data_IF_299939393638
#
_entry.id   IF_299939393638
#
_cell.length_a   1.000
_cell.length_b   1.000
_cell.length_c   1.000
_cell.angle_alpha   90.00
_cell.angle_beta   90.00
_cell.angle_gamma   90.00
#
_symmetry.space_group_name_H-M   'P 1'
#
loop_
_entity.id
_entity.type
_entity.pdbx_description
1 polymer ?
#
# COMPACT_ATOMS: atom_id res chain seq x y z
N UNK A 1 -2.47 -37.30 16.03
CA UNK A 1 -2.60 -37.93 14.69
C UNK A 1 -1.19 -38.37 14.03
N UNK A 2 -1.43 -38.94 13.69
CA UNK A 2 -0.47 -39.46 12.59
C UNK A 2 0.06 -38.35 11.96
N UNK A 3 1.55 -38.07 11.47
CA UNK A 3 2.08 -36.78 10.59
C UNK A 3 0.81 -36.90 9.16
N UNK A 4 1.01 -37.97 8.42
CA UNK A 4 0.28 -38.48 8.04
C UNK A 4 -0.75 -37.79 7.41
N UNK A 5 -1.61 -38.35 8.67
CA UNK A 5 -3.18 -38.25 8.56
C UNK A 5 -2.99 -36.44 8.67
N UNK A 6 -2.14 -35.84 9.36
CA UNK A 6 -2.92 -34.26 8.95
C UNK A 6 -2.31 -33.78 7.68
N UNK A 7 -1.33 -34.27 7.32
CA UNK A 7 -1.57 -33.67 5.57
C UNK A 7 -2.30 -34.28 5.04
N UNK A 8 -2.92 -35.46 5.10
CA UNK A 8 -4.43 -35.72 4.18
C UNK A 8 -5.59 -35.05 4.60
N UNK A 9 -5.43 -34.42 5.96
CA UNK A 9 -7.23 -33.82 6.12
C UNK A 9 -6.93 -32.65 5.51
N UNK A 10 -5.48 -31.68 5.87
CA UNK A 10 -5.43 -30.37 5.30
C UNK A 10 -5.56 -30.40 3.57
N UNK A 11 -4.90 -31.65 3.10
CA UNK A 11 -5.25 -31.46 1.49
C UNK A 11 -6.60 -31.27 1.50
N UNK A 12 -7.16 -32.31 1.80
CA UNK A 12 -8.89 -32.15 1.88
C UNK A 12 -9.44 -31.17 2.17
N UNK A 13 -9.40 -30.39 3.44
CA UNK A 13 -9.90 -28.93 3.54
C UNK A 13 -9.79 -27.92 2.69
N UNK A 14 -7.59 -27.81 2.52
CA UNK A 14 -7.34 -26.66 1.66
C UNK A 14 -8.37 -26.63 0.20
N UNK A 15 -8.40 -28.20 -1.04
CA UNK A 15 -9.60 -28.45 -1.83
C UNK A 15 -10.94 -27.95 -1.64
N UNK A 16 -11.59 -28.08 -0.40
CA UNK A 16 -12.99 -27.57 -0.13
C UNK A 16 -12.66 -26.30 0.55
N UNK A 17 -11.52 -25.59 0.57
CA UNK A 17 -11.71 -24.18 1.01
C UNK A 17 -12.66 -23.19 -0.06
N UNK A 18 -13.25 -22.07 0.49
CA UNK A 18 -13.90 -21.43 -0.39
C UNK A 18 -13.50 -20.72 -1.25
N UNK A 19 -11.95 -20.24 -0.84
CA UNK A 19 -11.37 -19.51 -1.87
C UNK A 19 -10.57 -20.19 -2.95
N UNK A 20 -9.90 -21.73 -3.09
CA UNK A 20 -10.24 -22.61 -4.13
C UNK A 20 -10.80 -22.97 -4.97
N UNK A 21 -12.27 -23.00 -4.03
CA UNK A 21 -13.52 -23.33 -4.94
C UNK A 21 -13.85 -22.53 -5.92
N UNK A 22 -13.99 -21.30 -5.26
CA UNK A 22 -14.60 -19.82 -5.96
C UNK A 22 -13.57 -19.81 -7.35
N UNK A 23 -12.31 -20.07 -7.16
CA UNK A 23 -11.56 -19.61 -8.18
C UNK A 23 -11.25 -20.90 -9.09
N UNK A 24 -11.39 -21.85 -8.98
CA UNK A 24 -11.54 -23.24 -9.57
C UNK A 24 -12.81 -23.44 -10.30
N UNK A 25 -13.92 -23.25 -9.71
CA UNK A 25 -15.51 -22.97 -10.23
C UNK A 25 -15.63 -21.67 -11.36
N UNK A 26 -14.80 -20.80 -11.13
CA UNK A 26 -14.78 -19.63 -11.53
C UNK A 26 -13.79 -19.59 -13.32
N UNK A 27 -13.57 -20.72 -13.27
CA UNK A 27 -12.00 -21.07 -14.30
C UNK A 27 -12.35 -20.49 -16.11
N UNK A 28 -13.72 -20.52 -16.30
CA UNK A 28 -14.16 -20.34 -17.47
C UNK A 28 -14.20 -18.60 -17.52
N UNK A 29 -15.22 -17.92 -16.67
CA UNK A 29 -15.12 -16.65 -16.56
C UNK A 29 -13.67 -16.00 -16.64
N UNK A 30 -12.51 -16.91 -15.64
CA UNK A 30 -11.37 -16.14 -15.38
C UNK A 30 -10.22 -16.08 -16.81
N UNK A 31 -10.52 -17.19 -17.71
CA UNK A 31 -9.70 -17.35 -19.32
C UNK A 31 -10.57 -16.37 -19.96
N UNK A 32 -11.45 -16.56 -20.00
CA UNK A 32 -12.26 -15.89 -20.89
C UNK A 32 -12.33 -14.30 -20.91
N UNK A 33 -12.95 -13.73 -19.49
CA UNK A 33 -12.22 -12.20 -19.14
C UNK A 33 -10.32 -12.03 -19.72
N UNK A 34 -9.62 -13.02 -19.92
CA UNK A 34 -8.27 -12.18 -20.50
C UNK A 34 -7.15 -11.80 -19.50
N UNK A 35 -7.76 -12.00 -18.35
CA UNK A 35 -6.29 -11.01 -17.61
C UNK A 35 -5.47 -12.33 -17.19
N UNK A 36 -5.74 -13.55 -17.05
CA UNK A 36 -4.73 -14.71 -17.09
C UNK A 36 -5.29 -15.15 -18.71
N UNK A 37 -3.61 -16.27 -19.19
CA UNK A 37 -3.94 -17.33 -19.32
C UNK A 37 -3.84 -18.57 -18.64
N UNK A 38 -4.32 -19.38 -19.94
CA UNK A 38 -4.33 -20.77 -19.17
C UNK A 38 -3.76 -21.09 -18.54
N UNK A 39 -1.88 -20.83 -18.68
CA UNK A 39 -0.95 -20.91 -18.06
C UNK A 39 -0.69 -21.15 -15.94
N UNK A 40 -1.07 -19.38 -16.69
CA UNK A 40 -1.19 -18.32 -15.36
C UNK A 40 -2.62 -19.02 -14.68
N UNK A 41 -3.52 -18.73 -15.34
CA UNK A 41 -4.65 -19.28 -14.01
C UNK A 41 -4.30 -20.87 -13.37
N UNK A 42 -3.60 -22.16 -13.69
CA UNK A 42 -3.38 -23.23 -13.72
C UNK A 42 -1.89 -22.59 -12.41
N UNK A 43 -1.08 -21.77 -12.63
CA UNK A 43 -0.27 -21.55 -11.68
C UNK A 43 -0.72 -21.11 -10.79
N UNK A 44 -1.52 -19.97 -10.97
CA UNK A 44 -2.00 -19.44 -9.53
C UNK A 44 -3.81 -20.22 -8.64
N UNK A 45 -3.63 -21.36 -9.55
CA UNK A 45 -4.66 -21.91 -8.78
C UNK A 45 -3.96 -22.95 -7.99
N UNK A 46 -2.74 -23.51 -8.09
CA UNK A 46 -1.83 -24.21 -7.75
C UNK A 46 -1.13 -23.41 -6.49
N UNK A 47 -0.51 -22.43 -6.76
CA UNK A 47 -0.19 -20.92 -5.72
C UNK A 47 -1.56 -21.25 -4.78
N UNK A 48 -2.84 -21.14 -5.18
CA UNK A 48 -3.91 -20.92 -3.88
C UNK A 48 -4.04 -22.00 -2.94
N UNK A 49 -4.13 -23.50 -3.47
CA UNK A 49 -3.80 -25.26 -3.26
C UNK A 49 -3.04 -24.88 -2.04
N UNK A 50 -1.04 -24.62 -2.55
CA UNK A 50 -0.52 -24.78 -1.69
C UNK A 50 -0.53 -23.50 -0.54
N UNK A 51 -0.95 -22.45 -0.78
CA UNK A 51 -1.01 -21.25 0.33
C UNK A 51 -2.29 -22.07 1.57
N UNK A 52 -3.54 -22.83 0.91
CA UNK A 52 -4.44 -22.80 1.96
C UNK A 52 -4.12 -24.07 2.41
N UNK A 53 -3.20 -25.13 1.88
CA UNK A 53 -2.78 -26.26 2.31
C UNK A 53 -2.03 -26.24 3.87
N UNK A 54 -0.99 -25.35 3.73
CA UNK A 54 -0.05 -24.32 4.49
C UNK A 54 -0.84 -23.82 5.71
N UNK A 55 -2.23 -23.38 5.32
CA UNK A 55 -2.54 -22.42 6.21
C UNK A 55 -3.46 -23.62 7.55
N UNK A 56 -3.90 -24.35 6.55
CA UNK A 56 -4.57 -26.09 7.35
C UNK A 56 -4.00 -26.44 8.07
N UNK A 57 -2.18 -26.87 7.59
CA UNK A 57 -1.27 -27.27 8.74
C UNK A 57 -1.04 -26.51 10.42
N UNK A 58 -0.98 -24.97 9.90
CA UNK A 58 -0.90 -23.92 10.68
C UNK A 58 -2.02 -23.89 11.79
N UNK A 59 -3.05 -24.10 11.10
CA UNK A 59 -4.83 -24.72 12.32
C UNK A 59 -4.74 -25.81 12.87
N UNK A 60 -4.16 -26.77 12.24
CA UNK A 60 -4.45 -28.00 12.40
C UNK A 60 -3.15 -28.31 14.40
N UNK A 61 -1.93 -27.54 13.86
CA UNK A 61 -1.29 -27.51 15.03
C UNK A 61 -1.81 -26.67 16.25
N UNK A 62 -2.30 -25.65 15.98
CA UNK A 62 -2.93 -24.70 16.44
C UNK A 62 -4.40 -25.54 17.23
N UNK A 63 -4.54 -26.04 16.42
CA UNK A 63 -6.14 -27.21 17.23
C UNK A 63 -5.43 -28.28 18.25
N UNK A 64 -4.37 -28.42 18.00
CA UNK A 64 -3.34 -29.72 19.05
C UNK A 64 -3.23 -29.35 20.12
N UNK A 65 -3.09 -27.78 20.56
CA UNK A 65 -2.24 -27.37 21.47
C UNK A 65 -3.07 -26.01 21.69
N UNK A 66 -3.11 -25.49 23.07
CA UNK A 66 -3.75 -24.96 23.29
C UNK A 66 -2.42 -23.55 24.28
N UNK A 67 -2.63 -21.91 23.81
CA UNK A 67 -1.57 -21.26 23.82
C UNK A 67 -0.19 -21.33 23.47
N UNK A 68 -0.13 -21.71 21.80
CA UNK A 68 1.36 -21.74 20.84
C UNK A 68 1.73 -20.38 20.51
N UNK A 69 2.64 -20.20 21.12
CA UNK A 69 4.10 -19.02 20.26
C UNK A 69 4.14 -19.47 18.54
N UNK A 70 4.19 -18.50 17.89
CA UNK A 70 4.55 -18.45 16.41
C UNK A 70 5.64 -19.94 16.38
N UNK A 71 7.12 -19.44 17.60
CA UNK A 71 7.97 -20.56 17.00
C UNK A 71 7.67 -21.78 17.32
N UNK A 72 6.96 -22.34 18.18
CA UNK A 72 6.14 -23.31 18.74
C UNK A 72 5.89 -23.94 17.41
N UNK A 73 4.61 -23.60 16.86
CA UNK A 73 3.87 -23.84 15.53
C UNK A 73 5.15 -23.55 14.14
N UNK A 74 6.34 -22.78 14.41
CA UNK A 74 6.79 -22.94 13.25
C UNK A 74 8.22 -24.52 13.17
N UNK A 75 8.32 -24.64 13.89
CA UNK A 75 9.02 -26.38 14.64
C UNK A 75 8.40 -26.97 14.39
N UNK A 76 7.10 -26.92 14.44
CA UNK A 76 6.06 -28.07 14.62
C UNK A 76 5.99 -28.04 12.65
N UNK A 77 5.61 -27.60 12.52
CA UNK A 77 5.35 -27.14 10.72
C UNK A 77 6.12 -27.47 10.22
N UNK A 78 7.59 -26.92 9.96
CA UNK A 78 8.26 -26.46 9.30
C UNK A 78 8.97 -25.48 8.66
N UNK A 79 7.61 -24.80 8.88
CA UNK A 79 7.31 -23.57 8.43
C UNK A 79 8.33 -22.27 8.83
N UNK A 80 8.62 -21.41 8.10
CA UNK A 80 9.71 -19.74 8.86
C UNK A 80 8.48 -19.31 9.68
N UNK A 81 8.85 -18.75 10.93
CA UNK A 81 8.16 -17.65 11.27
C UNK A 81 6.95 -16.84 10.82
N UNK A 82 8.14 -16.18 9.90
CA UNK A 82 6.61 -15.28 8.82
C UNK A 82 5.93 -16.00 8.70
N UNK A 83 6.04 -17.35 8.13
CA UNK A 83 4.79 -17.76 7.33
C UNK A 83 3.96 -18.10 8.17
N UNK A 84 4.23 -18.99 9.33
CA UNK A 84 3.52 -19.06 10.32
C UNK A 84 2.68 -17.98 10.50
N UNK A 85 3.35 -16.69 11.05
CA UNK A 85 2.88 -15.16 11.48
C UNK A 85 1.46 -14.95 10.34
N UNK A 86 1.93 -15.12 9.11
CA UNK A 86 0.76 -14.49 7.90
C UNK A 86 -0.21 -15.53 7.74
N UNK A 87 0.01 -16.85 8.20
CA UNK A 87 -1.14 -17.54 8.04
C UNK A 87 -2.06 -17.42 9.44
N UNK A 88 -1.25 -17.44 10.81
CA UNK A 88 -1.94 -16.97 12.12
C UNK A 88 -2.89 -15.77 11.53
N UNK A 89 -1.95 -14.21 11.24
CA UNK A 89 -3.06 -13.76 10.60
C UNK A 89 -4.46 -13.96 9.64
N UNK A 90 -3.81 -13.96 9.02
CA UNK A 90 -4.98 -14.86 8.04
C UNK A 90 -6.15 -15.68 8.75
N UNK A 91 -6.28 -16.45 9.73
CA UNK A 91 -6.66 -17.23 10.62
C UNK A 91 -7.55 -16.38 11.55
N UNK A 92 -6.80 -15.50 11.89
CA UNK A 92 -7.65 -14.56 13.09
C UNK A 92 -8.27 -13.54 12.73
N UNK A 93 -8.44 -12.89 10.93
CA UNK A 93 -9.17 -12.65 10.11
C UNK A 93 -10.76 -13.41 9.84
N UNK A 94 -10.13 -14.66 9.75
CA UNK A 94 -11.06 -15.55 9.47
C UNK A 94 -12.11 -15.86 11.06
N UNK A 95 -11.26 -15.61 12.31
CA UNK A 95 -11.78 -15.57 13.42
C UNK A 95 -11.98 -17.13 13.86
N UNK A 96 -10.97 -18.01 13.23
CA UNK A 96 -10.66 -19.13 13.80
C UNK A 96 -9.44 -19.30 14.76
N UNK A 97 -9.03 -18.34 15.23
CA UNK A 97 -7.96 -18.29 15.89
C UNK A 97 -7.87 -16.61 16.66
N UNK A 98 -7.23 -17.05 17.91
CA UNK A 98 -7.53 -15.75 18.77
C UNK A 98 -5.76 -15.60 19.45
N UNK A 99 -5.32 -14.06 19.50
CA UNK A 99 -4.01 -13.98 20.17
C UNK A 99 -4.52 -13.38 20.77
N UNK A 100 -3.67 -13.25 22.29
CA UNK A 100 -3.77 -13.29 23.97
C UNK A 100 -2.15 -12.67 24.34
N UNK A 101 -2.39 -11.36 24.56
CA UNK A 101 -0.92 -10.40 25.13
C UNK A 101 0.49 -10.34 24.27
N UNK A 102 1.11 -9.05 24.52
CA UNK A 102 2.36 -8.76 24.54
C UNK A 102 3.56 -9.78 24.22
N UNK A 103 3.41 -10.93 24.23
CA UNK A 103 3.86 -12.42 23.84
C UNK A 103 3.27 -13.31 22.67
N UNK A 104 2.17 -12.92 22.24
CA UNK A 104 1.78 -13.82 20.43
C UNK A 104 1.72 -15.16 21.13
N UNK A 105 0.93 -15.39 22.11
CA UNK A 105 -0.06 -16.81 22.72
C UNK A 105 -1.25 -16.78 21.34
N UNK A 106 -0.83 -18.27 20.86
CA UNK A 106 -2.44 -18.32 19.69
C UNK A 106 -3.41 -19.40 20.33
N UNK A 107 -4.40 -19.03 20.33
CA UNK A 107 -5.26 -19.58 21.22
C UNK A 107 -6.67 -20.32 20.28
N UNK A 108 -7.19 -21.48 20.18
CA UNK A 108 -8.27 -21.79 18.90
C UNK A 108 -9.97 -21.16 19.56
N UNK A 109 -10.41 -20.63 18.42
CA UNK A 109 -12.26 -20.14 19.00
C UNK A 109 -12.64 -21.58 19.04
N UNK A 110 -13.78 -21.51 19.86
CA UNK A 110 -15.06 -22.59 20.48
C UNK A 110 -15.78 -21.92 19.32
N UNK A 111 -16.11 -22.60 17.93
CA UNK A 111 -17.27 -22.21 17.02
C UNK A 111 -17.79 -20.95 17.16
N UNK A 112 -17.77 -20.16 16.19
CA UNK A 112 -19.47 -19.92 15.23
C UNK A 112 -18.81 -19.43 13.51
N UNK A 113 -19.12 -19.82 12.56
CA UNK A 113 -19.05 -19.74 11.17
C UNK A 113 -19.42 -18.61 10.86
N UNK A 114 -18.28 -17.39 10.66
CA UNK A 114 -18.57 -16.60 9.31
C UNK A 114 -17.28 -16.74 8.83
N UNK A 115 -17.10 -17.05 7.68
CA UNK A 115 -17.06 -15.65 6.28
C UNK A 115 -16.70 -16.50 5.10
N UNK A 116 -17.54 -16.64 3.51
CA UNK A 116 -16.67 -16.56 2.74
C UNK A 116 -16.01 -15.27 2.74
N UNK A 117 -15.05 -14.67 2.33
CA UNK A 117 -14.48 -13.61 2.33
C UNK A 117 -15.55 -12.71 1.91
N UNK A 118 -15.38 -11.59 2.47
CA UNK A 118 -16.59 -11.03 1.69
C UNK A 118 -16.35 -9.67 0.66
N UNK A 119 -16.41 -9.52 -0.38
CA UNK A 119 -16.59 -8.75 -1.13
C UNK A 119 -16.03 -7.22 -0.57
N UNK A 120 -14.97 -6.52 -1.35
CA UNK A 120 -14.55 -5.15 -0.66
C UNK A 120 -15.90 -4.57 -0.67
N UNK A 121 -16.72 -4.54 -1.05
CA UNK A 121 -18.14 -3.69 -0.78
C UNK A 121 -18.26 -3.11 0.83
N UNK A 122 -17.95 -3.78 1.93
CA UNK A 122 -17.97 -3.67 3.43
C UNK A 122 -16.78 -2.33 3.43
N UNK A 123 -16.21 -2.62 2.95
CA UNK A 123 -15.09 -1.30 3.21
C UNK A 123 -15.33 -0.49 2.50
N UNK A 124 -16.13 -0.14 1.66
CA UNK A 124 -16.69 0.86 1.11
C UNK A 124 -17.44 1.54 1.69
N UNK A 125 -18.64 0.84 2.52
CA UNK A 125 -19.89 0.89 3.24
C UNK A 125 -19.27 1.45 4.17
N UNK A 126 -18.29 0.78 5.29
CA UNK A 126 -17.82 1.25 6.26
C UNK A 126 -17.00 2.69 6.30
N UNK A 127 -16.66 3.43 5.25
CA UNK A 127 -15.95 4.68 5.08
C UNK A 127 -14.31 4.30 4.87
N UNK A 128 -13.86 3.07 4.67
CA UNK A 128 -12.43 2.96 5.17
C UNK A 128 -11.61 2.78 3.93
N UNK A 129 -12.72 2.81 2.80
CA UNK A 129 -12.13 3.07 1.04
C UNK A 129 -10.76 3.77 1.02
N UNK A 130 -9.65 3.67 0.70
CA UNK A 130 -8.51 4.60 0.98
C UNK A 130 -8.01 4.96 -1.06
N UNK A 131 -9.16 4.17 -1.80
CA UNK A 131 -9.43 4.47 -3.00
C UNK A 131 -8.12 3.79 -3.80
N UNK A 132 -7.27 3.20 -2.90
CA UNK A 132 -5.32 2.69 -3.87
C UNK A 132 -5.61 2.04 -5.19
N UNK A 133 -6.43 1.27 -5.76
CA UNK A 133 -7.17 0.43 -6.64
C UNK A 133 -6.55 -1.01 -6.70
N UNK A 134 -6.12 -1.29 -5.99
CA UNK A 134 -5.29 -2.61 -5.56
C UNK A 134 -6.80 -4.24 -6.17
N UNK A 135 -7.69 -3.48 -5.20
CA UNK A 135 -8.82 -4.39 -5.70
C UNK A 135 -9.17 -4.32 -7.34
N UNK A 136 -9.36 -3.63 -8.27
CA UNK A 136 -9.21 -2.99 -9.27
C UNK A 136 -8.38 -3.98 -9.99
N UNK A 137 -6.98 -3.42 -9.93
CA UNK A 137 -5.92 -4.57 -10.51
C UNK A 137 -5.64 -6.62 -10.23
N UNK A 138 -6.63 -6.48 -8.68
CA UNK A 138 -6.47 -8.09 -8.78
C UNK A 138 -7.24 -8.44 -9.31
N UNK A 139 -8.56 -7.99 -9.37
CA UNK A 139 -9.60 -8.44 -9.77
C UNK A 139 -9.39 -9.79 -11.24
N UNK A 140 -9.79 -11.05 -11.04
CA UNK A 140 -9.24 -11.77 -12.27
C UNK A 140 -10.53 -11.65 -13.46
N UNK A 141 -11.97 -10.75 -13.26
CA UNK A 141 -12.68 -11.17 -14.32
C UNK A 141 -13.38 -9.54 -14.78
N UNK A 142 -12.29 -8.71 -14.19
CA UNK A 142 -12.97 -7.22 -14.17
C UNK A 142 -14.24 -6.69 -13.75
N UNK A 143 -14.25 -7.36 -12.72
CA UNK A 143 -15.83 -7.26 -12.12
C UNK A 143 -15.76 -5.74 -11.53
N UNK A 144 -14.87 -5.17 -11.40
CA UNK A 144 -14.53 -4.07 -10.18
C UNK A 144 -14.04 -2.70 -11.21
N UNK A 145 -14.87 -1.61 -11.24
CA UNK A 145 -14.93 -0.08 -11.72
C UNK A 145 -14.43 0.76 -10.71
N UNK A 146 -13.74 2.08 -10.83
CA UNK A 146 -13.57 3.21 -10.22
C UNK A 146 -14.87 4.48 -10.47
N UNK A 147 -15.59 4.67 -9.83
CA UNK A 147 -16.18 5.18 -10.01
C UNK A 147 -16.99 6.19 -8.35
N UNK A 148 -16.64 7.86 -9.10
CA UNK A 148 -16.98 8.71 -7.76
C UNK A 148 -16.20 8.23 -6.61
N UNK A 149 -14.63 7.77 -6.98
CA UNK A 149 -13.88 7.67 -6.28
C UNK A 149 -13.77 6.62 -5.35
N UNK A 150 -14.45 5.66 -5.40
CA UNK A 150 -14.86 4.27 -4.94
C UNK A 150 -14.72 3.31 -6.25
N UNK A 151 -14.61 2.17 -5.14
CA UNK A 151 -14.82 0.77 -6.02
C UNK A 151 -16.38 0.42 -6.24
N UNK A 152 -16.46 -0.24 -7.46
CA UNK A 152 -17.83 -0.22 -8.09
C UNK A 152 -18.14 -1.80 -8.57
N UNK A 153 -18.36 -2.65 -7.94
CA UNK A 153 -18.71 -4.45 -8.48
C UNK A 153 -19.84 -4.08 -8.97
N UNK A 154 -19.43 -4.85 -10.46
CA UNK A 154 -20.60 -5.47 -11.09
C UNK A 154 -21.02 -7.11 -10.95
N UNK A 155 -21.92 -7.59 -10.47
CA UNK A 155 -22.23 -8.04 -9.32
C UNK A 155 -22.80 -9.47 -10.73
N UNK A 156 -23.05 -9.18 -11.67
CA UNK A 156 -23.27 -9.84 -12.66
C UNK A 156 -21.56 -10.87 -13.16
N UNK A 157 -20.73 -9.73 -13.15
CA UNK A 157 -19.40 -10.50 -13.46
C UNK A 157 -18.68 -11.12 -12.15
N UNK A 158 -18.78 -10.50 -11.18
CA UNK A 158 -18.17 -11.11 -10.20
C UNK A 158 -18.41 -12.54 -9.73
N UNK A 159 -17.33 -13.50 -9.60
CA UNK A 159 -17.67 -14.34 -9.73
C UNK A 159 -17.42 -15.00 -7.86
N UNK A 160 -17.05 -14.06 -7.23
CA UNK A 160 -16.84 -13.98 -5.73
C UNK A 160 -15.93 -14.82 -4.92
N UNK A 161 -14.75 -14.52 -5.93
CA UNK A 161 -13.49 -15.27 -5.37
C UNK A 161 -12.90 -14.55 -4.18
N UNK A 162 -13.29 -13.79 -4.01
CA UNK A 162 -12.52 -12.37 -2.60
C UNK A 162 -10.92 -12.22 -2.67
N UNK A 163 -10.38 -12.87 -3.91
CA UNK A 163 -9.11 -11.55 -4.28
C UNK A 163 -8.98 -10.38 -4.12
N UNK A 164 -10.16 -9.61 -3.91
CA UNK A 164 -10.16 -8.19 -3.47
C UNK A 164 -9.39 -8.06 -2.29
N UNK A 165 -10.74 -8.93 -1.37
CA UNK A 165 -10.57 -8.79 -0.01
C UNK A 165 -8.68 -8.65 0.17
N UNK A 166 -8.14 -9.44 -0.27
CA UNK A 166 -7.07 -10.16 0.48
C UNK A 166 -5.78 -9.33 -0.17
N UNK A 167 -5.99 -8.37 -1.24
CA UNK A 167 -5.24 -7.49 -1.37
C UNK A 167 -5.62 -5.64 -1.02
N UNK A 168 -7.20 -5.87 -0.20
CA UNK A 168 -7.31 -4.46 0.49
C UNK A 168 -6.30 -4.36 1.65
N UNK A 169 -5.54 -3.13 1.68
CA UNK A 169 -4.72 -2.98 3.02
C UNK A 169 -5.37 -2.35 4.17
N UNK A 170 -7.01 -2.64 4.18
CA UNK A 170 -7.57 -2.19 4.97
C UNK A 170 -8.26 -3.21 5.52
N UNK A 171 -8.45 -4.57 5.18
CA UNK A 171 -8.46 -6.07 5.72
C UNK A 171 -7.46 -6.05 6.44
N UNK A 172 -6.89 -7.23 6.73
CA UNK A 172 -6.01 -8.14 7.56
C UNK A 172 -4.85 -7.72 6.85
N UNK A 173 -4.03 -6.84 7.67
CA UNK A 173 -3.12 -6.06 7.30
C UNK A 173 -2.03 -6.79 8.09
N UNK A 174 -0.92 -7.52 7.89
CA UNK A 174 0.51 -7.95 9.16
C UNK A 174 1.48 -7.02 9.05
N UNK A 175 1.42 -5.68 9.65
CA UNK A 175 2.28 -4.63 9.11
C UNK A 175 3.49 -4.58 10.21
N UNK A 176 3.12 -5.58 11.08
CA UNK A 176 4.37 -5.78 11.75
C UNK A 176 5.59 -6.79 11.54
N UNK A 177 4.64 -7.88 10.73
CA UNK A 177 5.71 -9.31 10.02
C UNK A 177 6.00 -8.48 8.91
N UNK A 178 5.53 -7.84 8.12
CA UNK A 178 6.17 -7.06 6.91
C UNK A 178 7.03 -6.28 7.30
N UNK A 179 7.34 -5.40 8.40
CA UNK A 179 8.22 -4.67 8.98
C UNK A 179 9.40 -4.96 9.42
N UNK A 180 9.05 -6.15 10.25
CA UNK A 180 9.90 -7.28 10.52
C UNK A 180 10.80 -8.06 9.38
N UNK A 181 9.96 -8.12 8.42
CA UNK A 181 10.78 -9.18 7.29
C UNK A 181 11.62 -8.09 6.60
N UNK A 182 11.35 -6.78 5.97
CA UNK A 182 12.34 -5.74 5.87
C UNK A 182 13.30 -4.84 6.62
N UNK A 183 12.94 -5.08 7.78
CA UNK A 183 14.20 -4.78 8.67
C UNK A 183 15.14 -6.17 8.90
N UNK A 184 14.62 -7.34 9.09
CA UNK A 184 15.45 -8.34 9.75
C UNK A 184 15.41 -8.82 11.01
N UNK A 185 14.59 -8.15 11.93
CA UNK A 185 14.57 -8.03 13.35
C UNK A 185 12.82 -7.30 13.29
N UNK A 186 12.80 -7.40 14.82
CA UNK A 186 11.41 -6.67 15.17
C UNK A 186 11.32 -5.46 15.20
N UNK A 187 10.25 -4.93 15.10
CA UNK A 187 10.43 -3.39 14.75
C UNK A 187 9.06 -2.88 16.00
N UNK A 188 9.60 -2.12 17.21
CA UNK A 188 9.09 -1.63 18.26
C UNK A 188 8.67 -0.66 17.54
N UNK A 189 6.90 -0.04 17.38
CA UNK A 189 6.33 1.18 16.75
C UNK A 189 6.16 1.95 17.93
N UNK A 190 6.48 1.70 19.22
CA UNK A 190 6.41 2.43 20.27
C UNK A 190 7.32 3.67 20.20
N UNK A 191 8.74 3.41 20.28
CA UNK A 191 10.39 3.63 19.99
C UNK A 191 10.22 4.22 18.55
N UNK A 192 10.57 3.07 18.01
CA UNK A 192 10.31 3.87 16.27
C UNK A 192 9.35 4.58 15.27
N UNK A 193 9.58 5.74 15.55
CA UNK A 193 8.41 7.12 15.08
C UNK A 193 8.35 6.48 13.68
N UNK A 194 9.35 6.38 13.05
CA UNK A 194 9.58 6.90 11.46
C UNK A 194 9.76 5.56 11.40
N UNK A 195 9.69 4.22 11.96
CA UNK A 195 10.27 2.47 11.87
C UNK A 195 11.37 3.00 11.29
N UNK A 196 12.04 1.83 10.84
CA UNK A 196 13.42 1.19 10.40
C UNK A 196 13.95 2.14 8.94
N UNK A 197 14.99 2.39 9.04
CA UNK A 197 15.64 3.00 7.81
C UNK A 197 16.87 2.56 7.72
N UNK A 198 17.73 2.47 6.94
CA UNK A 198 18.77 2.48 6.84
C UNK A 198 19.82 3.41 6.97
N UNK A 199 19.71 4.90 5.48
CA UNK A 199 20.04 5.69 5.80
C UNK A 199 18.67 6.79 5.60
N UNK A 200 19.50 8.16 6.60
CA UNK A 200 17.71 9.92 5.93
C UNK A 200 19.26 10.79 5.21
N UNK A 201 18.58 11.26 4.38
CA UNK A 201 19.10 12.36 3.65
C UNK A 201 18.37 13.17 3.78
N UNK A 202 19.36 14.74 3.58
CA UNK A 202 18.29 15.89 3.06
C UNK A 202 19.09 15.31 1.36
N UNK A 203 18.00 15.78 0.36
CA UNK A 203 18.50 15.34 -0.81
C UNK A 203 17.90 16.10 -1.68
N UNK A 204 18.26 17.06 -3.42
CA UNK A 204 17.80 17.81 -4.37
C UNK A 204 18.29 16.65 -5.60
N UNK A 205 17.37 17.57 -6.77
CA UNK A 205 17.56 16.83 -8.09
C UNK A 205 18.89 17.90 -8.34
N UNK A 206 19.49 16.54 -9.35
CA UNK A 206 20.88 17.20 -10.02
C UNK A 206 20.37 17.66 -11.22
N UNK A 207 19.53 17.27 -11.68
CA UNK A 207 18.76 17.74 -13.48
C UNK A 207 17.74 18.77 -13.32
N UNK A 208 18.13 19.40 -14.20
CA UNK A 208 17.87 20.77 -14.39
C UNK A 208 16.29 20.90 -14.93
N UNK A 209 15.95 19.83 -16.05
CA UNK A 209 14.75 19.64 -16.15
C UNK A 209 13.97 19.27 -15.37
N UNK A 210 14.29 18.27 -14.51
CA UNK A 210 13.62 18.03 -13.04
C UNK A 210 13.60 19.18 -12.12
N UNK A 211 14.59 19.71 -11.93
CA UNK A 211 14.46 20.85 -10.79
C UNK A 211 13.33 22.22 -11.37
N UNK A 212 12.76 22.22 -12.68
CA UNK A 212 11.87 23.39 -13.25
C UNK A 212 10.74 22.73 -12.27
N UNK A 213 9.67 21.43 -12.44
CA UNK A 213 8.31 20.88 -12.11
C UNK A 213 8.65 20.55 -11.25
N UNK A 214 9.63 20.34 -10.37
CA UNK A 214 9.77 19.46 -8.93
C UNK A 214 8.30 20.48 -8.22
N UNK A 215 8.36 19.53 -7.41
CA UNK A 215 7.29 19.55 -5.84
C UNK A 215 8.25 20.43 -4.68
N UNK A 216 9.22 19.62 -4.64
CA UNK A 216 10.19 19.41 -3.13
C UNK A 216 11.62 19.48 -4.12
N UNK A 217 12.52 18.52 -3.83
CA UNK A 217 13.46 18.63 -4.21
C UNK A 217 13.71 17.35 -5.16
N UNK A 218 12.78 16.94 -6.07
CA UNK A 218 12.73 16.27 -7.12
C UNK A 218 13.00 15.21 -7.11
N UNK A 219 13.37 14.27 -6.01
CA UNK A 219 13.91 13.00 -5.76
C UNK A 219 13.24 11.60 -7.06
N UNK A 220 11.87 11.55 -6.26
CA UNK A 220 11.15 10.67 -7.21
C UNK A 220 11.28 10.60 -8.76
N UNK A 221 11.07 11.66 -9.22
CA UNK A 221 11.45 12.21 -10.67
C UNK A 221 12.72 11.64 -11.19
N UNK A 222 13.75 12.18 -10.52
CA UNK A 222 15.17 12.03 -10.53
C UNK A 222 15.68 10.54 -10.38
N UNK A 223 14.99 9.89 -9.63
CA UNK A 223 15.48 8.19 -9.33
C UNK A 223 14.62 7.62 -10.62
N UNK A 224 13.62 7.96 -10.85
CA UNK A 224 12.84 7.28 -11.77
C UNK A 224 13.99 7.25 -13.42
N UNK A 225 14.11 8.94 -13.25
CA UNK A 225 14.84 8.82 -14.58
C UNK A 225 15.94 8.05 -14.40
N UNK A 226 16.79 8.01 -13.74
CA UNK A 226 18.11 6.92 -13.11
C UNK A 226 17.13 5.78 -13.79
N UNK A 227 16.41 4.82 -13.19
CA UNK A 227 16.13 3.83 -13.39
C UNK A 227 15.86 3.60 -14.90
N UNK A 228 15.13 4.57 -15.94
CA UNK A 228 14.86 4.53 -17.34
C UNK A 228 16.12 4.49 -17.97
N UNK A 229 17.27 5.15 -17.68
CA UNK A 229 18.34 5.75 -18.51
C UNK A 229 19.33 4.62 -18.02
N UNK A 230 19.32 3.48 -16.94
CA UNK A 230 20.08 2.36 -16.78
C UNK A 230 19.38 1.27 -17.30
N UNK A 231 17.91 1.40 -18.11
CA UNK A 231 17.43 0.45 -18.49
C UNK A 231 16.64 -0.59 -17.27
N UNK A 232 16.40 -0.17 -16.05
CA UNK A 232 16.39 -1.42 -15.22
C UNK A 232 14.35 -1.33 -14.55
N UNK A 233 13.80 -1.02 -15.58
CA UNK A 233 12.61 -0.44 -15.50
C UNK A 233 11.93 0.06 -17.28
N UNK A 234 10.92 -0.71 -17.43
CA UNK A 234 10.15 -1.12 -18.79
C UNK A 234 8.90 0.23 -18.59
N UNK A 235 8.50 0.59 -17.25
CA UNK A 235 7.53 1.89 -16.58
C UNK A 235 7.26 2.01 -15.27
N UNK A 236 6.99 3.41 -15.11
CA UNK A 236 6.36 3.68 -13.93
C UNK A 236 5.38 4.05 -13.72
N UNK A 237 4.49 3.34 -12.47
CA UNK A 237 3.29 4.23 -11.86
C UNK A 237 3.26 5.29 -11.44
N UNK A 238 2.96 6.34 -11.50
CA UNK A 238 2.73 7.66 -11.26
C UNK A 238 1.16 8.18 -11.77
N UNK A 239 1.12 9.35 -10.78
CA UNK A 239 -0.42 10.21 -11.23
C UNK A 239 0.52 11.35 -11.45
N UNK A 240 -0.78 12.10 -12.71
CA UNK A 240 -0.73 13.06 -13.80
C UNK A 240 -1.81 13.97 -13.03
N UNK A 241 -1.68 15.27 -13.57
CA UNK A 241 -2.92 16.33 -13.43
C UNK A 241 -3.19 15.59 -14.81
N UNK A 242 -4.76 15.67 -15.28
CA UNK A 242 -5.89 14.86 -15.90
C UNK A 242 -6.04 16.27 -17.05
N UNK A 243 -6.52 17.58 -16.29
CA UNK A 243 -7.23 18.74 -16.70
C UNK A 243 -6.41 20.17 -16.32
N UNK A 244 -7.22 20.87 -16.34
CA UNK A 244 -6.82 22.03 -15.84
C UNK A 244 -7.60 22.52 -14.49
N UNK A 245 -8.44 21.57 -14.29
CA UNK A 245 -9.20 21.54 -12.73
C UNK A 245 -8.54 20.64 -11.70
N UNK A 246 -7.37 20.53 -11.99
CA UNK A 246 -6.77 19.66 -10.79
C UNK A 246 -7.53 18.07 -10.34
N UNK A 247 -8.11 17.76 -11.41
CA UNK A 247 -8.27 15.94 -11.50
C UNK A 247 -7.30 15.26 -11.66
N UNK A 248 -6.97 14.37 -11.40
CA UNK A 248 -6.14 13.46 -11.54
C UNK A 248 -6.51 12.30 -12.06
N UNK A 249 -5.68 11.57 -12.78
CA UNK A 249 -5.20 10.16 -13.47
C UNK A 249 -4.07 9.46 -13.20
N UNK A 250 -4.34 8.61 -13.15
CA UNK A 250 -3.25 7.53 -12.93
C UNK A 250 -2.64 7.04 -14.22
N UNK A 251 -1.09 7.21 -14.14
CA UNK A 251 -0.32 7.05 -15.68
C UNK A 251 0.23 6.28 -15.73
N UNK A 252 0.81 5.05 -16.55
CA UNK A 252 2.10 4.87 -16.63
C UNK A 252 3.17 5.46 -17.86
N UNK A 253 4.15 5.84 -17.30
CA UNK A 253 5.00 6.81 -17.69
C UNK A 253 6.25 5.72 -18.54
N UNK A 254 6.65 5.68 -19.29
CA UNK A 254 7.88 5.14 -20.18
C UNK A 254 8.76 5.72 -20.83
N UNK A 255 9.14 6.88 -20.94
CA UNK A 255 9.96 8.12 -21.08
C UNK A 255 10.22 9.49 -20.02
N UNK A 256 11.45 10.25 -20.45
CA UNK A 256 11.45 11.40 -19.42
C UNK A 256 10.35 12.33 -19.46
N UNK A 257 9.53 12.50 -20.80
CA UNK A 257 8.75 13.62 -20.86
C UNK A 257 7.45 13.55 -20.38
N UNK A 258 7.23 12.46 -20.60
CA UNK A 258 6.16 11.41 -19.62
C UNK A 258 6.32 11.64 -17.88
N UNK A 259 7.47 11.44 -17.39
CA UNK A 259 7.71 11.54 -16.67
C UNK A 259 8.06 12.52 -15.65
N UNK A 260 8.31 13.66 -16.33
CA UNK A 260 8.55 15.23 -16.38
C UNK A 260 6.74 15.60 -15.85
N UNK A 261 6.11 14.99 -16.76
CA UNK A 261 4.29 15.15 -16.36
C UNK A 261 3.60 14.61 -15.44
N UNK A 262 4.36 13.93 -14.59
CA UNK A 262 3.65 13.49 -13.28
C UNK A 262 4.32 14.28 -12.06
N UNK A 263 5.05 14.94 -12.49
CA UNK A 263 5.71 15.84 -11.24
C UNK A 263 4.87 16.71 -10.83
N UNK A 264 4.99 16.99 -9.53
CA UNK A 264 3.93 18.12 -8.39
C UNK A 264 3.19 17.10 -7.51
N UNK A 265 2.94 17.64 -6.61
CA UNK A 265 1.79 17.18 -5.97
C UNK A 265 0.30 17.26 -6.25
N UNK A 266 -0.36 15.99 -5.99
CA UNK A 266 -2.04 16.89 -6.57
C UNK A 266 -2.71 16.05 -5.15
N UNK A 267 -3.23 16.88 -4.54
CA UNK A 267 -3.46 16.37 -2.99
C UNK A 267 -5.31 16.29 -3.47
N UNK A 268 -5.73 15.33 -4.14
CA UNK A 268 -6.54 14.43 -4.23
C UNK A 268 -6.64 12.57 -4.59
N UNK A 269 -7.52 12.19 -4.75
CA UNK A 269 -7.07 10.42 -4.49
C UNK A 269 -7.00 9.99 -6.05
N UNK A 270 -6.42 9.09 -6.22
CA UNK A 270 -6.15 8.27 -7.47
C UNK A 270 -5.74 6.97 -6.88
N UNK A 271 -6.31 6.12 -7.86
CA UNK A 271 -6.49 4.51 -7.80
C UNK A 271 -4.82 4.35 -8.41
N UNK A 272 -3.80 4.94 -8.42
CA UNK A 272 -3.22 4.25 -9.09
C UNK A 272 -2.63 2.88 -9.12
N UNK A 273 -2.48 1.98 -8.01
CA UNK A 273 -2.15 0.75 -8.00
C UNK A 273 -3.29 0.01 -9.24
N UNK A 274 -4.26 0.48 -9.52
CA UNK A 274 -5.04 -0.63 -10.86
C UNK A 274 -4.10 -0.07 -12.10
N UNK A 275 -3.14 0.78 -11.97
CA UNK A 275 -2.32 0.39 -13.38
C UNK A 275 -1.54 -1.01 -13.40
N UNK A 276 -1.19 -1.69 -12.55
CA UNK A 276 -0.46 -3.09 -12.35
C UNK A 276 -1.09 -3.84 -13.28
N UNK A 277 -2.41 -3.86 -13.89
CA UNK A 277 -3.31 -4.51 -14.80
C UNK A 277 -2.54 -4.22 -16.29
N UNK A 278 -2.62 -2.37 -16.53
CA UNK A 278 -2.16 -2.46 -17.55
C UNK A 278 -0.49 -2.72 -17.81
N UNK A 279 -0.12 -2.58 -17.23
CA UNK A 279 1.43 -2.65 -16.91
C UNK A 279 1.71 -4.27 -18.00
N UNK A 280 1.09 -5.42 -17.56
CA UNK A 280 0.53 -6.52 -18.14
C UNK A 280 0.25 -6.56 -19.28
N UNK A 281 -0.80 -5.66 -19.52
CA UNK A 281 -1.74 -5.52 -20.93
C UNK A 281 -0.88 -4.50 -22.16
N UNK A 282 -0.24 -3.86 -21.45
CA UNK A 282 0.91 -3.60 -22.59
C UNK A 282 2.20 -4.42 -22.82
N UNK A 283 2.15 -5.02 -22.31
CA UNK A 283 3.51 -6.38 -22.21
C UNK A 283 4.35 -6.10 -21.50
N UNK A 284 4.61 -4.68 -20.17
CA UNK A 284 5.82 -4.84 -19.66
C UNK A 284 5.91 -5.39 -18.40
N UNK A 285 7.14 -5.14 -18.34
CA UNK A 285 7.53 -6.73 -17.48
C UNK A 285 7.63 -6.36 -16.07
N UNK A 286 9.20 -5.16 -15.96
CA UNK A 286 9.82 -4.32 -15.04
C UNK A 286 8.74 -2.91 -14.61
N UNK A 287 8.29 -3.02 -13.60
CA UNK A 287 7.58 -1.63 -12.48
C UNK A 287 8.38 -1.05 -11.80
N UNK A 288 8.49 0.53 -11.79
CA UNK A 288 8.14 0.73 -10.69
C UNK A 288 6.92 1.99 -10.09
N UNK A 289 6.68 1.55 -8.98
CA UNK A 289 5.00 2.41 -8.38
C UNK A 289 5.82 3.65 -7.21
N UNK A 290 5.16 4.41 -7.29
CA UNK A 290 4.96 5.14 -6.71
C UNK A 290 3.77 5.61 -6.25
N UNK A 291 3.87 5.97 -4.86
CA UNK A 291 2.51 5.95 -4.08
C UNK A 291 3.02 6.52 -2.39
N UNK A 292 1.85 7.19 -1.94
CA UNK A 292 1.78 7.51 -0.82
C UNK A 292 1.11 5.85 0.03
N UNK A 293 1.40 6.30 1.69
CA UNK A 293 1.56 5.12 2.10
C UNK A 293 0.28 3.85 1.94
N UNK A 294 -0.51 3.99 1.60
CA UNK A 294 -1.66 2.98 1.66
C UNK A 294 -1.97 2.43 0.25
N UNK A 295 -1.31 3.02 -0.79
CA UNK A 295 -0.95 2.31 -1.86
C UNK A 295 0.55 1.49 -1.43
N UNK A 296 1.54 2.24 -1.51
CA UNK A 296 2.44 1.32 -1.19
C UNK A 296 2.48 -0.19 -0.29
N UNK A 297 1.09 0.17 0.61
CA UNK A 297 1.06 -0.76 1.50
C UNK A 297 0.20 -2.18 0.65
N UNK A 298 -1.21 -1.39 -0.05
CA UNK A 298 -1.51 -2.26 -1.15
C UNK A 298 -0.48 -3.77 -1.98
N UNK A 299 0.84 -2.61 -2.71
CA UNK A 299 1.73 -3.69 -3.34
C UNK A 299 1.97 -4.70 -2.49
N UNK A 300 2.84 -3.89 -1.06
CA UNK A 300 3.24 -5.05 -0.21
C UNK A 300 2.63 -6.20 0.62
N UNK A 301 1.17 -5.93 0.54
CA UNK A 301 0.36 -6.90 1.22
C UNK A 301 0.57 -8.34 -0.21
N UNK A 302 0.38 -7.20 -1.31
CA UNK A 302 0.19 -8.36 -2.59
C UNK A 302 1.05 -9.23 -2.73
N UNK A 303 2.46 -8.93 -2.44
CA UNK A 303 3.77 -9.15 -1.88
C UNK A 303 3.56 -10.84 -0.90
N UNK A 304 2.86 -9.96 -0.10
CA UNK A 304 2.72 -11.12 1.21
C UNK A 304 1.88 -11.95 0.79
N UNK A 305 0.94 -12.14 0.20
CA UNK A 305 -0.40 -13.17 0.15
C UNK A 305 -0.40 -13.11 -1.05
N UNK A 306 0.13 -12.92 -2.14
CA UNK A 306 -0.52 -12.94 -4.09
C UNK A 306 0.55 -12.98 -4.53
N UNK A 307 1.32 -13.35 -3.80
CA UNK A 307 3.22 -13.23 -5.02
C UNK A 307 2.73 -13.30 -6.43
N UNK A 308 2.23 -14.51 -6.35
CA UNK A 308 2.06 -15.15 -7.47
C UNK A 308 1.07 -14.36 -9.06
N UNK A 309 -0.06 -13.62 -8.22
CA UNK A 309 -0.81 -13.02 -9.04
C UNK A 309 -0.36 -11.33 -9.11
N UNK A 310 0.33 -11.01 -8.40
CA UNK A 310 1.46 -10.27 -8.30
C UNK A 310 2.57 -9.95 -9.48
N UNK A 311 3.30 -11.09 -9.69
CA UNK A 311 3.86 -11.48 -10.43
C UNK A 311 3.83 -11.59 -12.09
N UNK A 312 2.55 -11.91 -12.10
CA UNK A 312 2.16 -12.25 -13.23
C UNK A 312 1.69 -10.74 -13.87
N UNK A 313 1.84 -9.29 -13.39
CA UNK A 313 1.16 -8.11 -13.11
C UNK A 313 2.19 -7.38 -13.35
N UNK A 314 3.95 -7.80 -12.93
CA UNK A 314 4.55 -7.06 -13.73
C UNK A 314 5.66 -7.49 -12.21
N UNK A 315 6.80 -7.20 -12.35
CA UNK A 315 8.22 -7.42 -11.60
C UNK A 315 8.17 -5.78 -10.80
N UNK A 316 8.22 -5.54 -9.38
CA UNK A 316 7.87 -4.85 -9.12
C UNK A 316 9.40 -4.15 -8.43
N UNK A 317 10.07 -3.72 -9.69
CA UNK A 317 11.53 -3.09 -9.24
C UNK A 317 11.79 -2.58 -8.15
N UNK A 318 11.03 -1.06 -8.32
CA UNK A 318 11.07 -0.29 -7.02
C UNK A 318 9.60 0.47 -6.23
N UNK A 319 9.73 0.67 -5.18
CA UNK A 319 8.83 1.08 -4.55
C UNK A 319 9.32 2.57 -3.97
N UNK A 320 8.81 3.51 -4.40
CA UNK A 320 9.00 4.98 -4.39
C UNK A 320 7.64 5.52 -3.29
N UNK A 321 7.91 5.45 -2.11
CA UNK A 321 7.09 5.80 -1.19
C UNK A 321 7.21 7.22 -1.05
N UNK A 322 6.10 8.33 -1.10
CA UNK A 322 5.68 9.92 -0.68
C UNK A 322 5.55 9.55 0.89
N UNK A 323 5.50 10.67 1.77
CA UNK A 323 5.01 11.10 2.72
C UNK A 323 3.66 11.33 2.64
N UNK A 324 2.84 10.92 3.91
CA UNK A 324 1.03 11.34 3.29
C UNK A 324 0.81 11.84 4.65
N UNK A 325 0.33 12.84 4.96
CA UNK A 325 -0.41 12.87 6.54
C UNK A 325 -2.00 13.13 6.26
N UNK A 326 -2.69 13.12 5.10
CA UNK A 326 -3.99 13.11 4.66
C UNK A 326 -4.32 13.53 3.14
N UNK A 327 -5.03 12.72 2.69
CA UNK A 327 -5.33 13.06 1.37
C UNK A 327 -7.34 13.60 1.18
N UNK A 328 -7.45 14.40 -0.21
CA UNK A 328 -8.51 14.75 0.30
C UNK A 328 -9.07 14.17 -1.10
N UNK A 329 -10.43 14.26 -1.32
CA UNK A 329 -11.30 13.93 -2.02
C UNK A 329 -11.60 15.42 -3.26
N UNK A 330 -12.03 15.12 -4.47
CA UNK A 330 -12.01 16.37 -5.43
C UNK A 330 -12.53 17.69 -4.69
N UNK A 331 -13.59 16.50 -4.82
CA UNK A 331 -15.23 17.74 -4.36
C UNK A 331 -14.52 18.79 -2.77
N UNK A 332 -14.11 18.11 -1.97
CA UNK A 332 -13.49 18.56 -0.79
C UNK A 332 -12.32 19.60 -1.23
N UNK A 333 -11.24 19.35 -2.28
CA UNK A 333 -10.59 19.74 -2.73
C UNK A 333 -10.56 21.40 -3.44
N UNK A 334 -12.39 21.04 -4.01
CA UNK A 334 -12.67 22.39 -5.03
C UNK A 334 -13.24 22.83 -3.80
N UNK A 335 -14.17 22.74 -2.32
CA UNK A 335 -14.61 23.42 -1.19
C UNK A 335 -13.13 23.92 -0.89
N UNK A 336 -11.78 23.18 -0.47
CA UNK A 336 -10.98 24.15 0.02
C UNK A 336 -10.10 25.44 -0.82
N UNK A 337 -10.56 25.20 -2.13
CA UNK A 337 -9.69 26.53 -2.83
C UNK A 337 -10.52 27.67 -3.34
N UNK A 338 -12.17 27.07 -3.88
CA UNK A 338 -12.87 27.89 -4.53
C UNK A 338 -13.75 28.40 -3.31
N UNK A 339 -13.82 27.92 -2.20
CA UNK A 339 -15.08 28.64 -1.31
C UNK A 339 -13.83 29.13 -0.23
N UNK A 340 -13.09 28.35 0.25
CA UNK A 340 -12.36 29.21 1.75
C UNK A 340 -11.18 29.82 1.57
N UNK A 341 -10.67 29.47 0.17
CA UNK A 341 -9.23 30.14 -0.30
C UNK A 341 -9.77 31.38 -1.59
N UNK A 342 -10.91 31.27 -2.13
CA UNK A 342 -11.77 32.20 -3.13
C UNK A 342 -10.29 32.20 -4.36
N UNK A 343 -10.20 30.74 -4.82
CA UNK A 343 -9.52 30.87 -5.81
C UNK A 343 -9.98 30.15 -6.89
N UNK A 344 -10.04 30.23 -8.19
CA UNK A 344 -10.62 29.33 -8.91
C UNK A 344 -9.45 28.03 -9.00
N UNK A 345 -9.84 26.89 -9.50
CA UNK A 345 -9.37 25.76 -9.42
C UNK A 345 -8.31 26.13 -11.07
N UNK A 346 -8.63 26.51 -11.94
CA UNK A 346 -8.13 26.33 -12.69
C UNK A 346 -7.15 27.46 -12.67
N UNK A 347 -7.08 28.57 -12.10
CA UNK A 347 -6.04 29.51 -11.65
C UNK A 347 -4.59 29.45 -11.21
N UNK A 348 -5.02 28.13 -10.28
CA UNK A 348 -3.73 27.41 -9.35
C UNK A 348 -3.13 26.47 -10.64
N UNK A 349 -1.73 27.24 -9.99
CA UNK A 349 -0.35 26.42 -10.63
C UNK A 349 0.02 25.32 -10.19
N UNK A 350 0.25 25.94 -8.51
CA UNK A 350 0.80 24.89 -7.78
C UNK A 350 0.23 24.47 -6.18
N UNK A 351 -0.01 23.62 -5.70
CA UNK A 351 -0.18 23.14 -3.94
C UNK A 351 0.99 23.01 -3.34
N UNK A 352 0.76 23.45 -2.21
CA UNK A 352 1.86 23.26 -1.17
C UNK A 352 1.29 22.59 0.41
N UNK A 353 2.10 22.01 1.17
CA UNK A 353 1.28 21.96 2.55
C UNK A 353 3.18 22.02 3.13
N UNK A 354 3.09 23.42 4.08
CA UNK A 354 3.97 23.56 4.85
C UNK A 354 3.73 24.00 5.89
N UNK A 355 5.00 24.01 6.70
CA UNK A 355 4.77 24.64 8.29
C UNK A 355 2.94 24.51 8.79
N UNK A 356 2.62 23.41 8.22
CA UNK A 356 0.97 23.29 9.05
C UNK A 356 0.08 24.03 8.35
N UNK A 357 0.38 24.47 7.24
CA UNK A 357 -0.82 25.70 6.13
C UNK A 357 -0.78 24.18 4.60
N UNK A 358 -1.57 24.74 4.29
CA UNK A 358 -2.07 24.42 2.96
C UNK A 358 -2.19 25.59 2.26
N UNK A 359 -1.59 25.57 1.06
CA UNK A 359 -1.11 26.84 -0.22
C UNK A 359 -1.60 26.35 -0.94
N UNK A 360 -2.60 27.60 -2.10
CA UNK A 360 -2.57 27.26 -3.58
C UNK A 360 -1.83 28.72 -3.97
N UNK A 361 -1.37 28.03 -5.08
CA UNK A 361 -0.01 29.34 -5.51
C UNK A 361 -0.59 28.91 -6.97
N UNK A 362 -0.88 30.63 -7.39
CA UNK A 362 -2.06 30.95 -8.36
C UNK A 362 -0.72 31.01 -9.85
N UNK A 363 -1.25 31.01 -10.97
CA UNK A 363 -0.31 31.75 -12.13
C UNK A 363 -0.52 33.17 -12.45
N UNK A 364 -1.05 33.55 -11.78
CA UNK A 364 -0.45 35.19 -11.64
C UNK A 364 0.36 35.69 -10.62
N UNK A 365 0.97 34.83 -9.72
CA UNK A 365 1.89 34.81 -8.56
C UNK A 365 1.18 34.80 -7.16
N UNK A 366 -0.25 35.34 -7.24
CA UNK A 366 -0.96 35.18 -5.73
C UNK A 366 -0.64 33.89 -4.84
N UNK A 367 -0.31 34.28 -3.61
CA UNK A 367 -0.48 32.93 -2.65
C UNK A 367 -1.77 33.15 -1.97
N UNK A 368 -2.12 31.94 -1.51
CA UNK A 368 -3.49 31.80 -0.60
C UNK A 368 -3.29 30.91 0.02
N UNK A 369 -3.58 30.94 1.79
CA UNK A 369 -3.38 30.05 2.52
C UNK A 369 -4.47 29.73 3.49
N UNK A 370 -4.16 28.33 4.02
CA UNK A 370 -5.49 28.02 4.92
C UNK A 370 -4.58 27.10 5.79
N UNK A 371 -5.12 27.30 7.37
CA UNK A 371 -4.51 26.09 8.58
C UNK A 371 -4.89 24.86 8.25
N UNK A 372 -4.23 23.41 7.81
CA UNK A 372 -4.11 22.23 7.62
C UNK A 372 -5.83 22.01 8.94
N UNK A 373 -5.45 22.22 9.45
CA UNK A 373 -6.42 21.96 11.23
C UNK A 373 -7.75 22.42 10.92
N UNK A 374 -8.28 23.39 9.93
CA UNK A 374 -9.20 23.93 9.49
C UNK A 374 -9.99 23.54 8.38
N UNK A 375 -9.29 22.28 7.63
CA UNK A 375 -9.62 21.53 6.78
C UNK A 375 -9.42 20.40 7.07
N UNK A 376 -9.12 19.74 8.07
CA UNK A 376 -8.46 18.39 8.68
C UNK A 376 -10.15 17.76 8.50
N UNK A 377 -10.98 18.23 8.89
CA UNK A 377 -12.22 17.59 8.62
C UNK A 377 -12.52 17.44 7.15
N UNK A 378 -12.25 17.73 6.23
CA UNK A 378 -12.41 17.36 4.65
C UNK A 378 -11.88 16.51 4.29
N UNK A 379 -10.85 16.10 5.14
CA UNK A 379 -9.93 15.26 4.82
C UNK A 379 -10.64 13.60 4.10
N UNK A 380 -10.40 12.41 3.67
CA UNK A 380 -10.80 11.31 3.62
C UNK A 380 -11.37 10.81 4.90
N UNK A 381 -12.30 10.27 4.75
CA UNK A 381 -12.72 9.34 6.19
C UNK A 381 -11.78 8.26 6.79
N UNK A 382 -11.25 7.47 5.50
CA UNK A 382 -10.14 6.36 5.80
C UNK A 382 -8.68 6.65 6.17
N UNK A 383 -8.52 8.23 6.33
CA UNK A 383 -7.12 8.76 6.31
C UNK A 383 -6.92 8.83 8.11
N UNK A 384 -7.93 9.45 8.32
CA UNK A 384 -8.00 9.33 10.33
C UNK A 384 -7.57 8.00 10.73
N UNK A 385 -7.55 6.69 9.87
CA UNK A 385 -7.22 5.60 10.05
C UNK A 385 -5.62 5.03 9.54
N UNK A 386 -5.26 5.79 8.79
CA UNK A 386 -3.90 5.79 8.43
C UNK A 386 -2.79 6.25 9.46
N UNK A 387 -2.09 4.97 10.56
CA UNK A 387 -0.97 4.94 11.26
C UNK A 387 0.30 5.70 10.50
N UNK A 388 0.05 5.36 8.99
CA UNK A 388 1.77 5.82 8.46
C UNK A 388 1.87 7.17 8.16
N UNK A 389 3.15 7.78 8.26
CA UNK A 389 2.94 9.29 7.44
C UNK A 389 4.12 9.07 6.94
N UNK A 390 5.65 8.03 6.96
CA UNK A 390 6.38 8.22 6.05
C UNK A 390 6.93 7.17 5.13
N UNK A 391 5.62 6.47 4.92
CA UNK A 391 5.52 5.61 4.07
C UNK A 391 6.53 4.31 4.22
N UNK A 392 6.38 3.65 5.41
CA UNK A 392 7.14 2.71 6.18
C UNK A 392 7.83 1.60 5.46
N UNK A 393 7.24 1.05 4.52
CA UNK A 393 7.26 -0.19 3.83
C UNK A 393 7.96 -0.04 2.03
N UNK A 394 7.73 1.49 1.83
CA UNK A 394 8.75 1.27 0.51
C UNK A 394 10.34 1.28 0.96
N UNK A 395 10.70 1.15 -0.30
CA UNK A 395 12.05 1.05 -0.84
C UNK A 395 13.12 2.05 -0.46
N UNK A 396 12.36 3.33 -0.58
CA UNK A 396 12.76 4.70 -0.81
C UNK A 396 11.86 5.53 -0.37
N UNK A 397 11.67 6.40 0.70
CA UNK A 397 11.13 7.40 0.71
C UNK A 397 10.80 8.62 1.18
N UNK A 398 10.23 9.60 0.55
CA UNK A 398 10.65 10.76 0.31
C UNK A 398 9.47 11.75 0.85
N UNK A 399 9.70 13.04 1.04
CA UNK A 399 8.86 14.11 1.59
C UNK A 399 9.73 15.48 2.30
N UNK A 400 9.15 16.56 1.99
CA UNK A 400 9.07 17.91 2.62
C UNK A 400 9.60 18.10 4.16
N UNK A 401 8.57 17.40 4.94
CA UNK A 401 9.22 17.48 6.59
C UNK A 401 10.63 17.55 6.45
N UNK A 402 11.22 18.45 7.39
CA UNK A 402 12.33 17.95 7.66
C UNK A 402 13.39 19.13 6.95
N UNK A 403 13.28 18.95 5.79
CA UNK A 403 14.18 19.61 4.69
C UNK A 403 13.78 20.95 4.57
N UNK A 404 15.08 21.88 3.87
CA UNK A 404 14.52 23.02 3.65
C UNK A 404 14.04 23.56 1.94
N UNK A 405 13.37 24.36 1.84
CA UNK A 405 12.58 25.07 0.06
C UNK A 405 13.80 24.44 -0.40
N UNK A 406 12.84 23.12 -1.75
CA UNK A 406 13.72 23.00 -2.98
C UNK A 406 14.90 21.74 -2.31
N UNK A 407 14.52 21.00 -1.32
CA UNK A 407 15.25 19.48 -0.40
C UNK A 407 13.87 19.15 -0.01
N UNK A 408 14.07 17.56 -0.35
CA UNK A 408 13.00 16.89 0.44
C UNK A 408 14.09 15.54 1.22
N UNK A 409 13.01 15.46 2.16
CA UNK A 409 13.93 14.43 2.96
C UNK A 409 13.61 13.09 2.20
N UNK A 410 14.63 12.09 2.36
CA UNK A 410 14.73 10.36 1.50
C UNK A 410 15.67 9.91 2.87
N UNK A 411 14.41 9.07 3.18
CA UNK A 411 14.68 7.57 3.81
C UNK A 411 14.69 6.50 2.84
N UNK A 412 15.87 6.32 3.04
CA UNK A 412 16.16 5.05 2.58
C UNK A 412 16.05 3.74 3.59
N UNK A 413 15.06 2.56 3.05
CA UNK A 413 14.71 1.50 3.59
C UNK A 413 15.10 0.39 3.86
N UNK A 414 15.16 -0.09 2.25
CA UNK A 414 15.47 -1.56 2.12
C UNK A 414 16.85 -1.51 1.46
N UNK A 415 17.64 -2.99 1.33
CA UNK A 415 18.85 -3.22 0.42
C UNK A 415 18.65 -2.72 -0.86
N UNK A 416 17.43 -3.14 -1.41
CA UNK A 416 17.04 -2.43 -2.88
C UNK A 416 17.16 -1.28 -2.95
N UNK A 417 16.36 -0.65 -1.98
CA UNK A 417 16.09 0.96 -1.85
C UNK A 417 17.60 1.62 -2.11
N UNK A 418 18.41 1.11 -1.01
CA UNK A 418 19.90 1.85 -1.00
C UNK A 418 20.63 1.25 -2.29
N UNK A 419 20.51 0.00 -2.95
CA UNK A 419 21.79 0.55 -3.74
C UNK A 419 20.69 1.28 -5.45
N UNK A 420 19.63 1.54 -5.41
CA UNK A 420 19.06 2.39 -6.14
C UNK A 420 19.48 3.35 -5.85
N UNK A 421 19.34 3.98 -4.47
CA UNK A 421 19.27 5.49 -4.28
C UNK A 421 20.88 5.75 -4.09
N UNK A 422 21.76 5.10 -4.13
CA UNK A 422 23.46 5.27 -3.89
C UNK A 422 23.39 4.96 -5.75
N UNK A 423 23.31 4.40 -6.60
CA UNK A 423 23.20 4.43 -7.79
C UNK A 423 23.14 5.68 -8.30
N UNK A 424 22.06 6.11 -8.00
CA UNK A 424 21.18 8.06 -8.14
C UNK A 424 21.98 8.89 -8.16
N UNK A 425 22.83 8.91 -6.32
CA UNK A 425 24.04 9.33 -6.29
C UNK A 425 25.00 9.37 -6.80
N UNK A 426 25.42 8.67 -7.11
CA UNK A 426 26.44 8.11 -8.32
C UNK A 426 26.85 8.77 -8.87
N UNK A 427 26.08 8.56 -10.20
CA UNK A 427 25.74 8.98 -11.30
C UNK A 427 25.22 10.72 -11.70
N UNK A 428 25.19 11.20 -10.81
CA UNK A 428 24.87 12.46 -10.45
C UNK A 428 22.99 12.74 -11.39
N UNK A 429 22.25 11.95 -10.74
CA UNK A 429 21.39 12.55 -10.52
C UNK A 429 20.35 13.03 -9.38
N UNK A 430 20.63 13.26 -8.06
CA UNK A 430 20.80 13.20 -6.83
C UNK A 430 21.64 13.71 -5.98
N UNK A 431 22.27 15.18 -5.59
CA UNK A 431 22.76 15.67 -4.77
C UNK A 431 22.16 15.18 -3.07
N UNK A 432 22.68 14.87 -2.29
CA UNK A 432 22.57 14.48 -0.74
C UNK A 432 23.83 14.84 0.25
N UNK A 433 22.96 15.15 1.70
CA UNK A 433 23.62 15.54 2.91
C UNK A 433 22.99 14.89 3.74
N UNK A 434 23.87 14.35 5.16
CA UNK A 434 22.98 13.66 5.93
C UNK A 434 22.07 14.26 6.17
N UNK A 435 21.10 13.62 6.76
CA UNK A 435 19.57 14.32 7.31
C UNK A 435 19.91 15.27 9.06
N UNK A 436 19.94 16.24 8.71
CA UNK A 436 20.36 17.21 10.10
C UNK A 436 19.27 16.37 11.61
N UNK A 437 19.46 16.19 12.87
CA UNK A 437 19.45 15.33 14.13
C UNK A 437 17.92 15.74 14.52
N UNK A 438 17.38 17.37 14.18
CA UNK A 438 16.77 18.50 14.47
C UNK A 438 15.80 18.24 13.58
N UNK A 439 15.94 17.62 12.27
CA UNK A 439 14.94 17.20 11.01
C UNK A 439 14.29 15.83 11.49
N UNK A 440 15.45 15.18 11.93
CA UNK A 440 14.46 13.68 12.52
C UNK A 440 13.26 13.80 13.09
N UNK A 441 14.27 14.51 14.73
CA UNK A 441 13.22 14.77 15.63
C UNK A 441 11.73 15.40 15.24
N UNK A 442 11.70 16.14 14.31
CA UNK A 442 10.79 16.81 13.73
C UNK A 442 9.87 15.89 13.51
N UNK A 443 10.55 14.71 11.89
CA UNK A 443 10.02 14.30 11.75
C UNK A 443 9.30 12.71 12.93
N UNK A 444 9.75 12.33 13.52
CA UNK A 444 9.33 11.41 14.51
C UNK A 444 8.70 11.49 15.56
N UNK A 445 8.46 12.99 15.59
CA UNK A 445 7.74 13.51 16.65
C UNK A 445 6.01 13.80 15.41
N UNK A 446 6.44 14.15 14.31
CA UNK A 446 4.81 14.29 13.35
C UNK A 446 4.14 13.00 13.21
N UNK A 447 5.43 11.83 12.56
CA UNK A 447 4.79 10.42 12.80
C UNK A 447 4.21 10.02 13.80
N UNK A 448 5.13 9.83 14.95
CA UNK A 448 4.43 9.25 16.26
C UNK A 448 2.74 10.01 16.23
N UNK A 449 2.74 11.00 16.33
CA UNK A 449 1.56 11.93 16.52
C UNK A 449 0.45 11.32 15.73
N UNK A 450 0.70 11.33 14.24
CA UNK A 450 -0.34 10.44 13.21
C UNK A 450 -0.54 9.33 13.99
N UNK A 451 0.42 8.79 14.05
CA UNK A 451 0.47 7.01 14.13
C UNK A 451 -0.74 6.93 15.71
N UNK A 452 0.09 7.78 16.97
CA UNK A 452 -1.56 7.61 17.96
C UNK A 452 -2.65 7.70 18.41
N UNK A 453 -2.68 9.11 17.22
CA UNK A 453 -4.29 9.61 17.30
C UNK A 453 -5.13 8.35 16.71
N UNK A 454 -4.76 7.78 15.49
CA UNK A 454 -5.30 7.30 14.11
C UNK A 454 -5.20 5.95 14.87
N UNK A 455 -4.29 4.76 15.79
CA UNK A 455 -4.43 3.60 16.33
C UNK A 455 -5.74 4.36 17.54
N UNK A 456 -5.46 5.26 17.97
CA UNK A 456 -6.58 5.48 18.89
C UNK A 456 -8.16 5.90 18.32
N UNK A 457 -8.19 5.59 17.09
CA UNK A 457 -9.35 6.01 16.37
C UNK A 457 -10.00 4.58 16.08
N UNK A 458 -9.04 3.99 15.27
CA UNK A 458 -9.58 2.44 15.09
C UNK A 458 -9.82 1.61 16.29
N UNK A 459 -8.91 1.49 17.76
CA UNK A 459 -9.51 1.37 19.00
C UNK A 459 -10.86 1.60 19.33
N UNK A 460 -10.60 3.42 19.17
CA UNK A 460 -12.26 3.11 19.43
C UNK A 460 -13.60 2.83 18.77
N UNK A 461 -12.91 2.92 17.51
CA UNK A 461 -14.21 2.10 16.35
C UNK A 461 -14.27 0.43 16.60
N UNK A 462 -13.25 -0.09 16.83
CA UNK A 462 -13.21 -1.50 17.50
C UNK A 462 -14.56 -1.63 18.87
N UNK A 463 -14.05 -0.71 19.97
CA UNK A 463 -15.11 -0.87 20.94
C UNK A 463 -16.56 -0.63 20.93
N UNK A 464 -16.65 0.50 19.67
CA UNK A 464 -18.01 0.70 19.40
C UNK A 464 -18.79 -0.63 18.46
N UNK A 465 -18.03 -1.83 18.32
CA UNK A 465 -18.84 -2.56 17.58
C UNK A 465 -18.43 -2.66 16.00
N UNK A 466 -18.01 -1.51 15.44
CA UNK A 466 -17.66 -0.90 14.16
C UNK A 466 -16.19 -1.77 13.46
N UNK A 467 -16.62 -2.14 11.97
CA UNK A 467 -15.30 -3.18 11.77
C UNK A 467 -14.48 -2.05 11.49
N UNK A 468 -13.49 -2.50 12.10
CA UNK A 468 -11.81 -1.76 12.91
C UNK A 468 -10.90 -2.80 11.97
N UNK A 469 -9.83 -2.44 11.18
CA UNK A 469 -9.01 -2.82 10.56
C UNK A 469 -7.95 -1.86 10.78
N UNK A 470 -6.76 -2.04 11.28
CA UNK A 470 -5.27 -2.62 10.84
C UNK A 470 -4.97 -3.24 11.90
N UNK A 471 -4.36 -4.58 11.63
CA UNK A 471 -4.05 -5.67 12.61
C UNK A 471 -2.72 -5.32 12.75
N UNK A 472 -2.24 -4.39 13.76
CA UNK A 472 -0.95 -4.72 14.13
C UNK A 472 0.06 -5.48 14.75
#
# INVERSE_FOLDING_TARGET
>A
MSELRRRVDAITEAADSFRVRAFFTGEKEIVEAGKFSKGEYERYLDYLLEDEFRRRLVLGVIREGEGLTIEEIAHRTGFSKLEVARHVNALRYEELVECKDDGLVITRKEEQRKVPYEKIKFIVEEGLCTGCGGCIAACPVYAITFIDEKPVIDEGKCIGCGICNIHCPRTFFPISMIRESLKGSPVNVETEGVSFFRQAYTAQTAKEKVKQVCQDGGIVTSILAYLFDKGMIDCAIGVRKADEYWRTQATLVTNLEELLGIAGTKYTVTPSVSLLEEVKRRGFRRVAVVGVPCQIHTVRKAEAYSSELLSSLGEIVALIGIFCMENFGYIALREIVENRLGVKLEDVAKFNIDKGKFFAHTKNGEERSIPVKEISMLARHACHYCPDLTNELADISVGSIGSSKGWSTVLVRTKRGEEIFEGALREGYVTANPLPDASMELLQKLAKGKRKRNLEALSERAREGKYATLVI
#
